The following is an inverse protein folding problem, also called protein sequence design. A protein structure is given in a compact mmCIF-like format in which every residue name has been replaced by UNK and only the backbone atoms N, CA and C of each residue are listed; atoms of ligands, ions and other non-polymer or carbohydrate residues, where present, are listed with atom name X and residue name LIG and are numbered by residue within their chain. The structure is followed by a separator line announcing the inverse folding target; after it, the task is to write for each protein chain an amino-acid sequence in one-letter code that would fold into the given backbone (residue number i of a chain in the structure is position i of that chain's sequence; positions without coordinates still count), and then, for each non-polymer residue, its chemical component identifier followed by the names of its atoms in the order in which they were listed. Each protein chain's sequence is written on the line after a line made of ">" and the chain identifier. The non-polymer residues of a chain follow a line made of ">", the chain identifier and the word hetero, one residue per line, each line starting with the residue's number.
data_IF_364290077853
#
_entry.id   IF_364290077853
#
_cell.length_a   1.000
_cell.length_b   1.000
_cell.length_c   1.000
_cell.angle_alpha   90.00
_cell.angle_beta   90.00
_cell.angle_gamma   90.00
#
_symmetry.space_group_name_H-M   'P 1'
#
loop_
_entity.id
_entity.type
_entity.pdbx_description
1 polymer ?
#
# COMPACT_ATOMS: atom_id res chain seq x y z
N UNK A 1 1.30 -29.31 15.69
CA UNK A 1 0.99 -28.97 14.35
C UNK A 1 1.17 -27.26 14.33
N UNK A 2 1.80 -26.40 13.91
CA UNK A 2 1.89 -25.22 13.43
C UNK A 2 0.59 -25.05 11.92
N UNK A 3 -0.53 -25.03 12.41
CA UNK A 3 -1.20 -24.96 11.44
C UNK A 3 -0.53 -23.50 9.88
N UNK A 4 0.09 -23.68 9.06
CA UNK A 4 0.63 -22.56 8.45
C UNK A 4 -0.23 -21.59 7.75
N UNK A 5 -1.06 -21.07 8.69
CA UNK A 5 -2.74 -20.60 8.22
C UNK A 5 -2.25 -19.26 7.06
N UNK A 6 -2.71 -19.73 6.15
CA UNK A 6 -2.66 -18.93 4.88
C UNK A 6 -2.70 -17.47 5.12
N UNK A 7 -2.31 -16.70 4.36
CA UNK A 7 -2.72 -15.08 4.19
C UNK A 7 -3.93 -15.03 3.31
N UNK A 8 -4.71 -14.72 3.51
CA UNK A 8 -5.79 -14.34 3.09
C UNK A 8 -6.20 -12.60 2.73
N UNK A 9 -6.84 -12.08 1.44
CA UNK A 9 -7.23 -10.18 1.66
C UNK A 9 -8.12 -10.00 2.57
N UNK A 10 -8.34 -8.92 3.09
CA UNK A 10 -9.44 -8.38 3.64
C UNK A 10 -10.63 -8.36 2.85
N UNK A 11 -11.58 -8.62 3.48
CA UNK A 11 -13.08 -8.54 3.00
C UNK A 11 -13.16 -7.07 2.70
N UNK A 12 -14.48 -6.82 1.73
CA UNK A 12 -15.26 -5.70 1.11
C UNK A 12 -15.13 -4.83 2.70
N UNK A 13 -15.88 -5.54 3.91
CA UNK A 13 -16.25 -4.39 5.11
C UNK A 13 -15.27 -4.24 6.02
N UNK A 14 -14.46 -5.19 5.41
CA UNK A 14 -13.43 -5.03 6.65
C UNK A 14 -12.18 -3.87 5.77
N UNK A 15 -11.98 -3.65 4.85
CA UNK A 15 -11.23 -2.55 4.19
C UNK A 15 -12.21 -1.36 4.51
N UNK A 16 -13.40 -0.96 4.59
CA UNK A 16 -13.97 0.26 4.97
C UNK A 16 -14.04 0.02 6.17
N UNK A 17 -13.61 -0.74 7.22
CA UNK A 17 -13.59 -0.36 8.55
C UNK A 17 -11.83 -0.09 8.53
N UNK A 18 -11.34 -0.41 7.88
CA UNK A 18 -9.59 -0.31 8.10
C UNK A 18 -9.33 0.97 7.44
N UNK A 19 -10.07 1.23 6.29
CA UNK A 19 -9.62 2.70 5.47
C UNK A 19 -11.01 4.20 6.23
N UNK A 20 -11.62 4.13 7.24
CA UNK A 20 -12.69 4.46 7.82
C UNK A 20 -12.31 4.73 9.50
N UNK A 21 -11.13 4.07 10.01
CA UNK A 21 -10.86 3.54 11.24
C UNK A 21 -9.90 5.12 11.66
N UNK A 22 -9.40 5.30 13.16
CA UNK A 22 -8.79 6.58 13.59
C UNK A 22 -7.89 7.51 12.64
N UNK A 23 -7.21 6.23 12.07
CA UNK A 23 -5.77 7.06 10.85
C UNK A 23 -6.69 7.50 10.12
N UNK A 24 -7.65 7.21 9.38
CA UNK A 24 -8.31 7.84 8.55
C UNK A 24 -9.70 8.82 8.94
N UNK A 25 -9.69 9.35 9.99
CA UNK A 25 -10.96 9.82 10.64
C UNK A 25 -10.57 11.62 11.01
N UNK A 26 -11.30 11.64 12.00
CA UNK A 26 -11.02 12.68 12.37
C UNK A 26 -10.10 12.66 14.09
N UNK A 27 -10.72 12.08 14.71
CA UNK A 27 -10.42 11.97 15.92
C UNK A 27 -8.80 11.08 15.83
N UNK A 28 -7.67 11.46 16.93
CA UNK A 28 -6.64 10.80 16.89
C UNK A 28 -7.14 9.71 18.53
N UNK A 29 -6.46 8.58 18.40
CA UNK A 29 -6.59 7.72 19.66
C UNK A 29 -5.89 8.02 20.52
N UNK A 30 -6.20 7.99 22.15
CA UNK A 30 -4.76 8.32 23.41
C UNK A 30 -4.29 8.20 22.68
N UNK A 31 -3.13 8.50 23.63
CA UNK A 31 -1.68 8.67 23.51
C UNK A 31 -1.14 8.15 21.56
N UNK A 32 -1.28 8.20 20.82
CA UNK A 32 -1.11 7.64 19.72
C UNK A 32 -0.45 8.98 19.47
N UNK A 33 0.89 8.13 18.74
CA UNK A 33 2.22 8.26 18.56
C UNK A 33 1.93 8.65 16.79
N UNK A 34 1.15 9.77 15.82
CA UNK A 34 1.00 9.43 14.35
C UNK A 34 2.37 9.69 13.66
N UNK A 35 2.11 9.49 13.01
CA UNK A 35 3.60 9.38 12.07
C UNK A 35 3.02 9.37 10.37
N UNK A 36 3.68 9.95 8.98
CA UNK A 36 3.19 10.26 7.93
C UNK A 36 3.18 8.21 7.81
N UNK A 37 4.06 7.84 7.41
CA UNK A 37 3.58 6.40 6.96
C UNK A 37 2.89 5.66 7.27
N UNK A 38 2.16 5.94 8.61
CA UNK A 38 1.07 5.05 9.03
C UNK A 38 0.10 5.51 8.43
N UNK A 39 -0.34 6.88 7.97
CA UNK A 39 -1.84 7.31 6.51
C UNK A 39 -1.09 6.38 5.38
N UNK A 40 -0.21 6.60 4.79
CA UNK A 40 0.48 6.56 2.97
C UNK A 40 0.68 4.97 2.89
N UNK A 41 1.45 4.18 4.38
CA UNK A 41 1.84 2.69 3.87
C UNK A 41 0.45 2.01 3.27
N UNK A 42 -0.29 1.86 4.17
CA UNK A 42 -1.69 1.24 3.87
C UNK A 42 -2.49 1.62 2.60
N UNK A 43 -2.03 2.85 2.42
CA UNK A 43 -3.02 3.40 1.08
C UNK A 43 -2.13 2.52 -0.09
N UNK A 44 -1.03 2.74 -0.14
CA UNK A 44 0.15 2.60 -1.04
C UNK A 44 0.09 0.69 -1.38
N UNK A 45 0.27 0.08 -0.27
CA UNK A 45 0.14 -1.31 -0.24
C UNK A 45 -1.22 -1.74 -1.23
N UNK A 46 -2.29 -0.85 -1.13
CA UNK A 46 -3.29 -1.12 -1.53
C UNK A 46 -3.90 -1.03 -3.12
N UNK A 47 -3.07 0.18 -2.96
CA UNK A 47 -3.20 0.79 -4.82
C UNK A 47 -1.79 0.10 -5.59
N UNK A 48 -1.17 -0.71 -5.04
CA UNK A 48 0.24 -0.68 -5.33
C UNK A 48 0.24 -2.40 -5.73
N UNK A 49 0.00 -2.68 -4.84
CA UNK A 49 0.37 -4.44 -4.04
C UNK A 49 1.84 -4.43 -3.78
N UNK A 50 2.30 -3.29 -3.50
CA UNK A 50 3.66 -3.17 -3.04
C UNK A 50 3.93 -3.82 -1.70
N UNK A 51 5.08 -4.59 -1.21
CA UNK A 51 5.45 -5.06 0.09
C UNK A 51 5.52 -3.50 1.19
N UNK A 52 6.02 -4.19 2.43
CA UNK A 52 5.76 -2.71 3.16
C UNK A 52 7.84 -2.48 2.99
N UNK A 53 8.68 -3.38 2.80
CA UNK A 53 10.11 -3.60 2.35
C UNK A 53 10.35 -2.38 0.95
N UNK A 54 9.43 -2.98 0.16
CA UNK A 54 9.49 -2.03 -1.29
C UNK A 54 8.97 -0.63 -1.13
N UNK A 55 8.31 -0.49 -0.20
CA UNK A 55 7.65 0.64 -0.32
C UNK A 55 8.68 1.42 0.90
N UNK A 56 8.93 1.07 1.58
CA UNK A 56 9.89 2.05 2.54
C UNK A 56 10.87 2.18 2.59
N UNK A 57 11.83 1.67 1.60
CA UNK A 57 12.62 2.04 0.68
C UNK A 57 12.51 2.94 -0.48
N UNK A 58 11.36 3.39 -0.89
CA UNK A 58 10.80 4.07 -2.10
C UNK A 58 11.84 6.04 -1.50
N UNK A 59 12.96 6.09 -2.94
CA UNK A 59 13.33 7.56 -2.12
C UNK A 59 12.22 8.52 -3.43
N UNK A 60 12.28 10.11 -3.36
CA UNK A 60 11.87 10.74 -4.29
C UNK A 60 12.04 10.99 -5.30
N UNK A 61 13.39 10.00 -5.72
CA UNK A 61 13.30 10.04 -7.09
C UNK A 61 12.84 8.56 -8.14
N UNK A 62 12.47 8.17 -7.15
CA UNK A 62 11.08 6.68 -6.99
C UNK A 62 9.74 6.88 -8.16
N UNK A 63 9.52 8.18 -7.68
CA UNK A 63 8.10 8.89 -7.65
C UNK A 63 7.95 9.80 -8.87
N UNK A 64 7.66 9.41 -10.07
CA UNK A 64 7.74 10.02 -11.32
C UNK A 64 6.02 10.80 -11.50
N UNK A 65 6.06 11.78 -11.22
CA UNK A 65 4.72 13.01 -11.29
C UNK A 65 4.70 13.72 -12.71
N UNK A 66 5.73 13.49 -13.41
CA UNK A 66 6.11 14.64 -14.68
C UNK A 66 4.88 14.13 -15.72
N UNK A 67 5.48 14.79 -16.87
CA UNK A 67 4.82 14.46 -18.19
C UNK A 67 4.73 12.66 -18.70
N UNK A 68 3.47 12.51 -18.28
CA UNK A 68 3.02 11.09 -18.73
C UNK A 68 2.08 10.31 -18.11
N UNK A 69 1.99 9.19 -17.80
CA UNK A 69 1.55 8.18 -16.26
C UNK A 69 2.42 8.22 -15.61
N UNK A 70 1.97 9.05 -14.68
CA UNK A 70 2.83 9.08 -13.37
C UNK A 70 3.10 7.39 -12.94
N UNK A 71 3.73 7.49 -11.85
CA UNK A 71 4.05 6.09 -11.76
C UNK A 71 4.99 5.71 -10.30
N UNK A 72 5.65 4.99 -9.77
CA UNK A 72 6.03 4.20 -9.06
C UNK A 72 7.16 3.51 -9.14
N UNK A 73 8.23 3.74 -9.31
CA UNK A 73 9.32 2.72 -9.62
C UNK A 73 9.50 1.26 -8.05
N UNK A 74 9.30 0.36 -8.57
CA UNK A 74 9.00 -0.07 -7.30
C UNK A 74 11.05 -1.21 -7.37
N UNK A 75 11.26 -1.20 -6.55
CA UNK A 75 12.66 -1.76 -6.59
C UNK A 75 12.75 -3.08 -5.26
N UNK A 76 12.78 -4.64 -5.79
CA UNK A 76 13.07 -4.83 -4.81
C UNK A 76 14.01 -6.65 -4.75
N UNK A 77 14.02 -7.39 -3.81
CA UNK A 77 15.26 -7.81 -3.76
C UNK A 77 15.11 -9.64 -3.93
N UNK A 78 14.63 -9.69 -5.32
CA UNK A 78 14.91 -10.76 -6.24
C UNK A 78 14.05 -12.02 -6.43
N UNK A 79 12.87 -11.88 -5.34
CA UNK A 79 11.66 -12.86 -4.51
C UNK A 79 10.64 -12.35 -6.04
N UNK A 80 10.26 -11.05 -6.01
CA UNK A 80 9.67 -10.75 -7.74
C UNK A 80 10.42 -9.67 -7.97
N UNK A 81 10.09 -9.50 -9.34
CA UNK A 81 10.95 -8.52 -10.64
C UNK A 81 10.49 -6.74 -10.22
N UNK A 82 11.29 -6.07 -10.13
CA UNK A 82 11.20 -4.50 -10.10
C UNK A 82 10.17 -3.92 -10.95
N UNK A 83 9.49 -3.27 -11.08
CA UNK A 83 8.56 -2.74 -11.83
C UNK A 83 7.71 -1.48 -11.80
N UNK A 84 7.50 -0.62 -12.76
CA UNK A 84 7.00 0.38 -12.52
C UNK A 84 5.32 0.71 -12.29
N UNK A 85 4.89 1.22 -11.66
CA UNK A 85 3.37 1.00 -10.94
C UNK A 85 2.56 1.99 -11.32
N UNK A 86 1.65 2.50 -12.10
CA UNK A 86 1.07 3.80 -12.19
C UNK A 86 0.24 3.91 -11.08
N UNK A 87 0.27 5.35 -11.01
CA UNK A 87 -0.07 5.96 -9.64
C UNK A 87 -1.48 5.51 -10.04
N UNK A 88 -2.07 5.39 -8.67
CA UNK A 88 -3.95 5.09 -9.23
C UNK A 88 -4.20 6.57 -8.63
N UNK A 89 -4.90 6.84 -9.40
CA UNK A 89 -6.18 8.25 -9.07
C UNK A 89 -6.35 8.86 -7.80
N UNK A 90 -6.72 7.93 -7.21
CA UNK A 90 -7.01 8.26 -5.51
C UNK A 90 -6.44 8.81 -4.71
N UNK A 91 -4.65 8.38 -4.99
CA UNK A 91 -3.67 8.49 -3.71
C UNK A 91 -3.15 10.10 -4.53
N UNK A 92 -3.85 10.72 -5.29
CA UNK A 92 -3.96 12.21 -5.73
C UNK A 92 -4.75 13.07 -5.23
N UNK A 93 -6.29 12.08 -5.07
CA UNK A 93 -7.42 12.73 -4.75
C UNK A 93 -6.56 12.24 -2.66
N UNK A 94 -6.04 11.77 -2.75
CA UNK A 94 -5.64 11.49 -1.10
C UNK A 94 -4.47 13.15 -0.78
N UNK A 95 -4.25 13.69 -1.93
CA UNK A 95 -3.66 14.54 -1.71
C UNK A 95 -1.22 14.51 -1.58
N UNK A 96 -1.23 12.90 -2.55
CA UNK A 96 -0.08 12.63 -2.60
C UNK A 96 1.16 13.59 -3.31
N UNK A 97 0.55 13.86 -4.27
CA UNK A 97 1.73 15.73 -5.06
C UNK A 97 1.65 16.23 -4.50
N UNK A 98 0.54 17.08 -3.11
CA UNK A 98 1.14 17.66 -2.46
C UNK A 98 1.95 17.36 -1.18
N UNK A 99 1.80 16.07 -0.75
CA UNK A 99 2.45 15.54 0.44
C UNK A 99 4.07 15.08 -0.19
N UNK A 100 4.24 14.98 -1.94
CA UNK A 100 6.01 14.67 -2.36
C UNK A 100 6.20 15.80 -1.99
N UNK A 101 5.60 17.32 -2.26
CA UNK A 101 5.49 18.82 -2.69
C UNK A 101 6.37 19.17 -1.14
N UNK A 102 5.93 18.78 -0.13
CA UNK A 102 6.37 19.18 1.27
C UNK A 102 7.41 18.18 2.16
N UNK A 103 7.34 17.17 1.33
CA UNK A 103 8.90 16.35 1.46
C UNK A 103 10.10 16.89 1.00
N UNK A 104 9.87 17.67 -0.39
CA UNK A 104 10.59 17.89 -1.07
C UNK A 104 11.25 19.26 -0.54
N UNK A 105 10.73 20.37 -0.12
CA UNK A 105 10.72 20.94 0.71
C UNK A 105 11.39 21.19 2.01
N UNK A 106 10.74 19.73 2.99
CA UNK A 106 11.38 20.07 4.04
C UNK A 106 13.04 18.98 3.80
N UNK A 107 13.46 18.67 2.48
CA UNK A 107 14.78 17.79 2.77
C UNK A 107 14.30 16.36 2.66
N UNK A 108 13.26 15.76 2.89
CA UNK A 108 12.92 14.32 2.71
C UNK A 108 13.92 14.14 1.66
N UNK A 109 14.25 12.60 1.99
CA UNK A 109 14.64 11.35 0.50
C UNK A 109 13.66 10.78 0.46
N UNK A 110 13.02 10.20 1.12
CA UNK A 110 12.28 8.65 0.92
C UNK A 110 10.74 9.13 1.30
N UNK A 111 10.27 8.34 0.86
CA UNK A 111 8.60 8.88 0.52
C UNK A 111 7.37 8.68 1.83
N UNK A 112 8.65 7.10 2.50
CA UNK A 112 8.40 7.06 3.86
C UNK A 112 8.95 7.48 4.90
N UNK A 113 8.93 8.87 5.00
CA UNK A 113 10.52 9.26 5.50
C UNK A 113 11.05 8.83 6.90
N UNK A 114 9.22 8.98 7.66
CA UNK A 114 9.57 8.49 9.06
C UNK A 114 9.11 7.11 9.44
N UNK A 115 9.25 6.17 8.55
CA UNK A 115 9.05 4.59 8.73
C UNK A 115 10.67 4.01 9.13
N UNK A 116 10.72 3.97 10.43
CA UNK A 116 12.08 3.31 10.75
C UNK A 116 12.77 1.90 9.99
N UNK A 117 13.84 1.71 10.28
CA UNK A 117 14.47 0.77 9.53
C UNK A 117 14.91 -0.28 10.59
N UNK A 118 14.75 -1.56 10.76
CA UNK A 118 15.90 -2.17 11.64
C UNK A 118 16.59 -3.17 10.86
N UNK A 119 18.07 -3.37 10.71
CA UNK A 119 18.63 -3.87 10.11
C UNK A 119 18.67 -3.75 8.85
N UNK A 120 18.19 -2.40 8.03
CA UNK A 120 18.00 -2.19 6.66
C UNK A 120 16.72 -2.59 5.99
N UNK A 121 15.34 -3.18 6.69
CA UNK A 121 14.47 -3.74 6.54
C UNK A 121 13.16 -2.83 7.59
N UNK A 122 12.66 -2.59 6.29
CA UNK A 122 11.22 -0.99 6.62
C UNK A 122 9.90 -2.30 7.22
N UNK A 123 10.15 -3.48 7.38
CA UNK A 123 8.81 -4.71 7.58
C UNK A 123 8.40 -4.87 8.65
N UNK A 124 9.59 -4.69 9.81
CA UNK A 124 8.93 -5.45 10.83
C UNK A 124 8.51 -3.83 11.59
N UNK A 125 8.79 -3.07 12.08
CA UNK A 125 7.80 -1.39 12.50
C UNK A 125 7.06 -1.47 12.02
N UNK A 126 6.70 -1.60 10.81
CA UNK A 126 5.12 -1.69 9.66
C UNK A 126 4.21 -2.76 10.13
N UNK A 127 5.15 -4.17 10.47
CA UNK A 127 4.19 -5.41 10.89
C UNK A 127 3.50 -5.34 12.35
N UNK A 128 4.16 -4.67 13.21
CA UNK A 128 4.25 -4.63 14.61
C UNK A 128 3.05 -3.46 14.71
N UNK A 129 3.31 -2.08 14.07
CA UNK A 129 2.41 -1.16 14.57
C UNK A 129 0.89 -1.60 13.21
N UNK A 130 0.70 -1.99 12.44
CA UNK A 130 -0.27 -2.87 11.58
C UNK A 130 -1.07 -3.57 12.36
N UNK A 131 0.00 -5.09 12.79
CA UNK A 131 -0.71 -6.04 13.11
C UNK A 131 -0.53 -6.13 14.97
N UNK A 132 0.08 -5.57 15.33
CA UNK A 132 0.19 -5.69 16.65
C UNK A 132 1.60 -6.85 16.96
N UNK A 133 2.26 -6.91 18.55
CA UNK A 133 3.04 -7.56 19.05
C UNK A 133 2.81 -7.99 20.39
N UNK A 134 2.50 -9.09 20.58
CA UNK A 134 2.63 -9.59 21.58
C UNK A 134 0.96 -9.12 22.79
N UNK A 135 1.21 -8.56 23.36
CA UNK A 135 -0.07 -8.08 24.36
C UNK A 135 -0.45 -6.50 23.58
N UNK A 136 0.66 -6.00 22.75
CA UNK A 136 0.60 -4.97 22.10
C UNK A 136 -0.40 -4.70 20.85
N UNK A 137 -1.84 -4.26 21.13
CA UNK A 137 -2.93 -4.01 20.31
C UNK A 137 -2.32 -3.21 18.90
N UNK A 138 -1.99 -3.58 17.71
CA UNK A 138 -1.48 -2.96 16.74
C UNK A 138 -3.20 -2.23 15.98
N UNK A 139 -3.12 -1.55 14.73
CA UNK A 139 -3.74 -0.78 13.80
C UNK A 139 -5.31 -2.24 13.73
N UNK A 140 -5.29 -3.02 13.47
CA UNK A 140 -6.15 -3.93 13.21
C UNK A 140 -7.35 -3.96 14.31
N UNK A 141 -6.26 -4.58 15.69
CA UNK A 141 -7.01 -4.71 16.74
C UNK A 141 -7.59 -3.27 17.17
N UNK A 142 -6.53 -2.34 17.19
CA UNK A 142 -7.91 -0.85 17.26
C UNK A 142 -9.15 -0.62 16.43
N UNK A 143 -9.12 -0.81 15.54
CA UNK A 143 -10.10 -0.92 14.37
C UNK A 143 -11.65 -2.03 14.29
N UNK A 144 -11.09 -2.90 15.61
CA UNK A 144 -12.06 -3.84 15.85
C UNK A 144 -11.89 -5.00 14.90
N UNK A 145 -10.45 -5.07 13.96
CA UNK A 145 -10.92 -6.09 13.17
C UNK A 145 -9.58 -7.77 13.29
N UNK A 146 -10.03 -8.59 13.34
CA UNK A 146 -9.54 -9.72 14.05
C UNK A 146 -8.15 -10.08 13.34
N UNK A 147 -7.10 -10.18 13.69
CA UNK A 147 -5.94 -11.00 12.68
C UNK A 147 -6.25 -11.93 12.02
N UNK A 148 -7.26 -12.97 12.82
CA UNK A 148 -7.48 -14.62 12.10
C UNK A 148 -8.57 -14.49 12.33
N UNK A 149 -9.37 -15.21 11.13
CA UNK A 149 -10.99 -15.63 11.02
C UNK A 149 -11.19 -16.85 11.63
N UNK A 150 -12.18 -16.64 11.39
CA UNK A 150 -13.32 -18.62 12.32
C UNK A 150 -12.12 -19.53 11.44
N UNK A 151 -12.03 -19.51 10.23
CA UNK A 151 -11.25 -21.00 9.67
C UNK A 151 -9.95 -20.23 9.77
N UNK A 152 -9.20 -19.33 10.57
CA UNK A 152 -7.77 -19.49 10.66
C UNK A 152 -7.04 -18.89 9.81
N UNK A 153 -7.75 -17.95 8.81
CA UNK A 153 -6.34 -17.47 7.83
C UNK A 153 -6.27 -15.87 8.58
N UNK A 154 -4.71 -15.43 8.13
CA UNK A 154 -4.24 -14.17 9.04
C UNK A 154 -4.73 -13.34 7.97
N UNK A 155 -5.20 -12.11 8.10
CA UNK A 155 -4.88 -10.76 7.90
C UNK A 155 -3.76 -9.82 8.26
N UNK A 156 -2.76 -9.12 7.82
CA UNK A 156 -1.43 -8.43 7.85
C UNK A 156 -1.54 -7.09 6.86
N UNK A 157 -0.90 -6.39 6.98
CA UNK A 157 -0.52 -5.44 5.61
C UNK A 157 -0.16 -6.06 4.14
N UNK A 158 0.64 -7.13 4.59
CA UNK A 158 0.72 -7.77 2.89
C UNK A 158 -0.33 -8.03 2.26
N UNK A 159 -1.91 -8.80 3.22
CA UNK A 159 -2.78 -8.86 2.81
C UNK A 159 -3.61 -7.78 1.87
N UNK A 160 -3.42 -6.69 1.58
CA UNK A 160 -3.22 -5.66 1.12
C UNK A 160 -2.87 -5.95 -0.48
N UNK A 161 -1.44 -6.41 -0.34
CA UNK A 161 -0.83 -6.89 -1.79
C UNK A 161 -1.79 -7.72 -2.32
N UNK A 162 -2.81 -8.75 -1.79
CA UNK A 162 -3.43 -9.55 -2.31
C UNK A 162 -5.04 -8.99 -2.76
N UNK A 163 -5.76 -7.86 -2.02
CA UNK A 163 -6.82 -7.47 -2.52
C UNK A 163 -6.63 -6.42 -3.60
N UNK A 164 -4.98 -6.24 -3.84
CA UNK A 164 -4.75 -5.67 -5.34
C UNK A 164 -4.55 -6.66 -6.42
N UNK A 165 -4.03 -7.71 -5.94
CA UNK A 165 -4.01 -8.49 -7.41
C UNK A 165 -4.91 -9.54 -7.78
N UNK A 166 -5.98 -9.19 -6.61
CA UNK A 166 -7.47 -9.87 -7.21
C UNK A 166 -8.24 -9.07 -7.59
N UNK A 167 -8.05 -7.49 -7.62
CA UNK A 167 -8.66 -6.69 -8.39
C UNK A 167 -7.57 -6.00 -9.86
N UNK A 168 -6.72 -6.05 -10.29
CA UNK A 168 -5.83 -5.96 -11.21
C UNK A 168 -6.03 -6.98 -11.96
N UNK A 169 -6.20 -8.45 -11.95
CA UNK A 169 -6.31 -9.66 -12.50
C UNK A 169 -7.65 -9.63 -12.88
N UNK A 170 -9.21 -9.15 -12.32
CA UNK A 170 -10.16 -9.03 -12.75
C UNK A 170 -10.00 -7.82 -14.54
N UNK A 171 -9.80 -6.96 -13.74
CA UNK A 171 -9.47 -5.16 -15.00
C UNK A 171 -8.28 -6.30 -15.82
N UNK A 172 -7.21 -6.49 -15.66
CA UNK A 172 -6.33 -7.01 -16.88
C UNK A 172 -7.29 -8.02 -17.78
N UNK A 173 -7.97 -8.78 -17.28
CA UNK A 173 -8.51 -10.17 -18.04
C UNK A 173 -9.47 -9.09 -19.08
N UNK A 174 -10.19 -8.65 -18.17
CA UNK A 174 -11.45 -7.37 -18.98
C UNK A 174 -10.86 -6.48 -20.12
N UNK A 175 -9.58 -6.45 -19.82
CA UNK A 175 -8.68 -5.61 -20.83
C UNK A 175 -7.64 -6.47 -21.87
N UNK A 176 -8.21 -7.94 -21.63
CA UNK A 176 -7.54 -8.71 -22.43
C UNK A 176 -5.63 -9.21 -22.58
N UNK A 177 -5.64 -8.63 -21.07
CA UNK A 177 -3.85 -8.33 -20.64
C UNK A 177 -3.31 -9.14 -20.08
N UNK A 178 -3.38 -10.43 -19.95
CA UNK A 178 -2.54 -10.88 -19.12
C UNK A 178 -1.09 -10.97 -18.32
N UNK A 179 -0.44 -9.86 -19.66
CA UNK A 179 0.87 -9.62 -19.58
C UNK A 179 1.03 -8.42 -18.47
N UNK A 180 0.02 -7.55 -18.88
CA UNK A 180 0.11 -6.57 -17.67
C UNK A 180 0.01 -6.70 -16.37
N UNK A 181 -1.38 -8.03 -15.93
CA UNK A 181 -1.19 -8.69 -14.75
C UNK A 181 -0.16 -9.29 -14.60
N UNK A 182 0.96 -9.66 -14.78
CA UNK A 182 1.52 -10.37 -14.12
C UNK A 182 3.37 -9.37 -14.42
N UNK A 183 3.28 -8.37 -15.05
CA UNK A 183 4.28 -7.22 -15.19
C UNK A 183 4.06 -6.53 -13.75
N UNK A 184 2.45 -5.89 -13.11
CA UNK A 184 2.08 -5.46 -12.05
C UNK A 184 2.26 -6.40 -10.91
N UNK A 185 2.48 -7.44 -10.66
CA UNK A 185 2.51 -8.41 -9.71
C UNK A 185 4.06 -8.21 -9.52
N UNK A 186 4.75 -8.58 -10.53
CA UNK A 186 6.41 -8.58 -10.33
C UNK A 186 6.73 -10.23 -10.76
N UNK A 187 5.56 -10.96 -11.44
CA UNK A 187 5.82 -12.54 -11.58
C UNK A 187 6.98 -12.31 -12.58
N UNK A 188 7.47 -14.16 -12.68
CA UNK A 188 8.59 -13.99 -13.12
C UNK A 188 8.18 -14.55 -14.46
N UNK A 189 7.03 -14.96 -14.78
CA UNK A 189 6.37 -15.42 -16.19
C UNK A 189 6.10 -14.26 -16.86
N UNK A 190 6.18 -12.47 -16.86
CA UNK A 190 7.04 -11.52 -17.73
C UNK A 190 8.26 -11.40 -17.84
N UNK A 191 8.88 -11.70 -19.23
CA UNK A 191 10.03 -11.91 -19.48
C UNK A 191 11.15 -10.20 -19.04
N UNK A 192 10.09 -9.85 -19.83
CA UNK A 192 10.95 -8.09 -20.08
C UNK A 192 11.29 -7.61 -19.14
N UNK A 193 12.15 -6.25 -19.09
CA UNK A 193 12.24 -4.97 -17.50
C UNK A 193 11.73 -4.58 -17.59
N UNK A 194 10.87 -4.24 -18.73
CA UNK A 194 9.88 -2.64 -19.11
C UNK A 194 8.46 -3.16 -19.37
N UNK A 195 7.48 -2.21 -19.41
CA UNK A 195 6.28 -2.73 -19.99
C UNK A 195 6.09 -1.86 -21.22
N UNK A 196 6.21 -1.75 -22.15
CA UNK A 196 5.71 -0.81 -23.30
C UNK A 196 4.55 0.10 -23.14
N UNK A 197 3.14 -0.65 -22.97
CA UNK A 197 2.01 0.55 -22.37
C UNK A 197 1.59 0.79 -21.09
N UNK A 198 2.31 1.99 -20.67
CA UNK A 198 2.31 2.35 -19.48
C UNK A 198 0.49 2.60 -19.48
N UNK A 199 0.23 3.34 -20.00
CA UNK A 199 -1.67 3.74 -20.47
C UNK A 199 -2.25 2.84 -20.15
N UNK A 200 -2.47 1.53 -20.83
CA UNK A 200 -2.71 0.42 -20.47
C UNK A 200 -2.79 -0.05 -18.71
N UNK A 201 -1.08 -0.24 -18.51
CA UNK A 201 -1.23 -0.70 -17.20
C UNK A 201 -2.09 0.50 -16.02
N UNK A 202 -1.94 1.60 -16.39
CA UNK A 202 -3.05 2.82 -15.57
C UNK A 202 -4.40 2.59 -15.67
N UNK A 203 -5.00 1.93 -17.08
CA UNK A 203 -6.23 1.17 -17.21
C UNK A 203 -6.43 0.19 -16.04
N UNK A 204 -5.73 -0.89 -16.14
CA UNK A 204 -5.82 -1.87 -15.42
C UNK A 204 -5.91 -1.76 -13.56
N UNK A 205 -4.70 -0.58 -13.56
CA UNK A 205 -4.63 -0.35 -11.91
C UNK A 205 -5.74 0.72 -11.46
N UNK A 206 -6.65 1.81 -12.41
CA UNK A 206 -7.91 2.29 -12.35
C UNK A 206 -8.98 1.27 -11.51
N UNK A 207 -8.58 -0.37 -11.98
CA UNK A 207 -9.64 -1.04 -11.91
C UNK A 207 -9.83 -1.20 -10.07
N UNK A 208 -9.11 -1.15 -9.62
CA UNK A 208 -8.65 -1.06 -8.22
C UNK A 208 -9.71 -0.24 -7.62
N UNK A 209 -10.41 -0.54 -6.78
CA UNK A 209 -11.92 0.18 -5.90
C UNK A 209 -11.44 1.31 -4.84
N UNK A 210 -11.99 2.11 -4.67
CA UNK A 210 -11.78 3.42 -3.94
C UNK A 210 -12.37 2.80 -2.41
N UNK A 211 -11.44 3.30 -1.62
CA UNK A 211 -11.54 2.68 -0.10
C UNK A 211 -12.40 3.38 0.80
N UNK A 212 -11.81 4.45 0.69
CA UNK A 212 -12.68 5.53 1.20
C UNK A 212 -12.61 7.09 0.24
N UNK A 213 -13.59 7.86 -0.28
CA UNK A 213 -13.63 9.06 -1.01
C UNK A 213 -12.70 9.77 -0.40
N UNK A 214 -12.95 10.26 0.98
CA UNK A 214 -12.94 11.25 1.86
C UNK A 214 -11.69 11.30 2.76
N UNK A 215 -10.80 10.78 2.45
CA UNK A 215 -9.31 10.21 2.99
C UNK A 215 -8.70 11.27 2.33
N UNK A 216 -7.58 12.20 3.46
CA UNK A 216 -6.81 13.37 2.77
C UNK A 216 -5.50 13.47 3.92
N UNK A 217 -4.66 13.22 3.08
CA UNK A 217 -3.11 13.60 4.47
C UNK A 217 -3.57 14.70 5.11
N UNK A 218 -3.47 15.87 4.74
CA UNK A 218 -3.80 17.17 5.69
C UNK A 218 -4.69 17.07 6.99
N UNK A 219 -6.00 15.98 6.36
CA UNK A 219 -6.78 15.91 7.68
C UNK A 219 -6.04 15.07 8.29
N UNK A 220 -5.45 13.97 8.16
CA UNK A 220 -4.81 13.05 9.04
C UNK A 220 -4.14 13.96 10.05
N UNK A 221 -3.43 15.09 9.45
CA UNK A 221 -2.36 16.03 10.31
C UNK A 221 -3.07 16.39 11.35
N UNK A 222 -4.13 17.18 10.91
CA UNK A 222 -4.96 17.69 11.57
C UNK A 222 -6.14 17.26 12.34
N UNK A 223 -5.96 16.21 12.69
CA UNK A 223 -6.65 15.29 13.29
C UNK A 223 -6.81 15.76 14.97
N UNK A 224 -7.65 16.09 15.94
CA UNK A 224 -7.74 16.05 17.08
C UNK A 224 -7.53 15.19 18.03
#
# INVERSE_FOLDING_TARGET
>A
MKTHLGRRPFSAMELHTLFSGYVYGDEKQPREQAKHWHFWLPLLAYYTGGFSDELGSLTLEDVHLGTGTAYLHVHTHGKIKARKIPIHPHLFSCGLHEYVQWLTVHGHQRLLFDLPAKSGRYSEKARIWFSGEGERAGYLQKCALPTVDQHGHKTALSSLRLNFEQQVRISAMQLGSKAGFCYLLGLKEYPQREFADMRLLQKIVRGVRVVNAHTHWQRFCNRH
#
